data_IF_556857041298
#
_entry.id   IF_556857041298
#
_cell.length_a   1.000
_cell.length_b   1.000
_cell.length_c   1.000
_cell.angle_alpha   90.00
_cell.angle_beta   90.00
_cell.angle_gamma   90.00
#
_symmetry.space_group_name_H-M   'P 1'
#
loop_
_entity.id
_entity.type
_entity.pdbx_description
1 polymer ?
#
# COMPACT_ATOMS: atom_id res chain seq x y z
N UNK A 1 -76.42 7.64 -8.87
CA UNK A 1 -77.06 7.10 -10.54
C UNK A 1 -76.14 8.66 -11.33
N UNK A 2 -75.41 8.10 -12.02
CA UNK A 2 -74.78 9.02 -13.34
C UNK A 2 -74.01 10.20 -13.21
N UNK A 3 -72.64 10.74 -13.77
CA UNK A 3 -71.83 10.04 -14.65
C UNK A 3 -71.14 11.23 -14.89
N UNK A 4 -70.00 10.68 -15.78
CA UNK A 4 -68.62 11.69 -16.67
C UNK A 4 -68.49 13.05 -15.84
N UNK A 5 -67.42 13.40 -16.36
CA UNK A 5 -65.98 12.57 -17.26
C UNK A 5 -65.15 14.16 -17.26
N UNK A 6 -63.50 13.41 -17.47
CA UNK A 6 -62.75 14.10 -18.15
C UNK A 6 -62.55 15.64 -18.73
N UNK A 7 -61.00 16.09 -18.29
CA UNK A 7 -60.05 16.80 -18.85
C UNK A 7 -58.68 17.09 -18.17
N UNK A 8 -57.54 16.79 -18.21
CA UNK A 8 -57.03 16.11 -20.17
C UNK A 8 -56.72 17.55 -20.74
N UNK A 9 -55.39 17.66 -20.72
CA UNK A 9 -53.99 18.53 -21.10
C UNK A 9 -52.45 17.77 -20.11
N UNK A 10 -52.20 17.17 -20.59
CA UNK A 10 -51.24 17.45 -22.07
C UNK A 10 -50.18 18.75 -22.07
N UNK A 11 -48.68 18.24 -21.42
CA UNK A 11 -47.86 18.80 -21.60
C UNK A 11 -46.47 17.67 -22.53
N UNK A 12 -46.83 18.38 -23.43
CA UNK A 12 -45.75 17.19 -24.97
C UNK A 12 -44.50 18.00 -24.64
N UNK A 13 -43.15 17.30 -25.46
CA UNK A 13 -42.25 17.84 -26.30
C UNK A 13 -41.33 19.04 -25.51
N UNK A 14 -40.51 18.45 -25.00
CA UNK A 14 -38.85 18.88 -25.44
C UNK A 14 -37.78 18.38 -25.27
N UNK A 15 -37.35 17.40 -26.98
CA UNK A 15 -36.55 16.81 -27.49
C UNK A 15 -35.50 17.94 -27.40
N UNK A 16 -34.26 17.72 -26.62
CA UNK A 16 -33.20 18.54 -27.12
C UNK A 16 -31.98 17.60 -26.78
N UNK A 17 -31.17 17.10 -28.25
CA UNK A 17 -30.04 16.39 -28.49
C UNK A 17 -28.74 17.64 -28.22
N UNK A 18 -27.99 17.49 -27.27
CA UNK A 18 -26.58 18.05 -27.47
C UNK A 18 -26.30 17.29 -27.36
N UNK A 19 -25.22 17.56 -28.50
CA UNK A 19 -23.65 16.99 -29.21
C UNK A 19 -23.15 17.81 -28.09
N UNK A 20 -22.06 16.62 -27.16
CA UNK A 20 -20.64 16.72 -26.77
C UNK A 20 -20.11 17.01 -27.81
N UNK A 21 -19.31 17.84 -28.49
CA UNK A 21 -18.19 17.75 -29.11
C UNK A 21 -17.27 17.69 -27.91
N UNK A 22 -16.61 16.97 -28.32
CA UNK A 22 -15.06 16.37 -27.70
C UNK A 22 -13.84 16.76 -28.78
N UNK A 23 -12.95 18.03 -27.65
CA UNK A 23 -12.66 18.76 -28.68
C UNK A 23 -11.07 18.11 -28.27
N UNK A 24 -11.00 17.08 -29.12
CA UNK A 24 -9.21 16.41 -29.37
C UNK A 24 -7.77 17.54 -30.01
N UNK A 25 -7.60 17.75 -28.63
CA UNK A 25 -6.33 18.51 -28.90
C UNK A 25 -5.15 17.68 -29.32
N UNK A 26 -5.02 17.65 -30.66
CA UNK A 26 -3.84 17.54 -31.59
C UNK A 26 -2.65 18.28 -31.14
N UNK A 27 -1.72 17.20 -30.36
CA UNK A 27 -0.42 17.98 -30.22
C UNK A 27 0.63 17.00 -31.39
N UNK A 28 0.90 17.72 -32.38
CA UNK A 28 2.27 17.25 -32.95
C UNK A 28 3.17 17.88 -32.80
N UNK A 29 4.34 16.73 -32.99
CA UNK A 29 5.75 17.20 -33.18
C UNK A 29 6.43 17.02 -31.87
N UNK A 30 7.17 15.93 -31.44
CA UNK A 30 8.48 16.10 -31.68
C UNK A 30 8.96 14.57 -30.97
N UNK A 31 9.90 13.70 -31.78
CA UNK A 31 10.41 12.70 -31.06
C UNK A 31 11.39 12.65 -30.74
N UNK A 32 11.63 12.19 -29.32
CA UNK A 32 12.02 11.90 -28.29
C UNK A 32 11.70 10.85 -27.67
N UNK A 33 11.68 9.57 -28.04
CA UNK A 33 11.32 8.10 -26.95
C UNK A 33 12.37 8.55 -26.00
N UNK A 34 12.04 9.47 -24.74
CA UNK A 34 12.09 9.00 -23.46
C UNK A 34 11.61 7.42 -23.15
N UNK A 35 12.20 6.48 -22.63
CA UNK A 35 11.47 4.97 -22.05
C UNK A 35 10.72 5.44 -21.12
N UNK A 36 8.88 5.62 -21.41
CA UNK A 36 7.65 5.78 -20.63
C UNK A 36 8.26 4.37 -19.40
N UNK A 37 8.60 5.23 -17.71
CA UNK A 37 8.78 4.57 -16.77
C UNK A 37 7.05 3.91 -16.94
N UNK A 38 6.67 2.73 -16.44
CA UNK A 38 5.61 1.75 -16.48
C UNK A 38 5.10 2.55 -15.13
N UNK A 39 3.65 2.46 -14.75
CA UNK A 39 2.83 2.99 -13.49
C UNK A 39 3.27 2.43 -12.64
N UNK A 40 3.54 1.35 -12.32
CA UNK A 40 4.32 0.05 -11.62
C UNK A 40 5.88 0.87 -10.93
N UNK A 41 6.59 1.12 -11.82
CA UNK A 41 8.17 1.95 -12.06
C UNK A 41 8.34 2.95 -11.18
N UNK A 42 7.22 4.07 -11.42
CA UNK A 42 6.81 5.01 -10.95
C UNK A 42 6.26 5.20 -9.41
N UNK A 43 5.45 4.21 -9.18
CA UNK A 43 4.89 3.80 -7.87
C UNK A 43 5.98 3.16 -6.69
N UNK A 44 7.02 2.57 -7.52
CA UNK A 44 8.10 1.93 -7.03
C UNK A 44 9.03 2.67 -6.24
N UNK A 45 9.60 3.26 -7.42
CA UNK A 45 10.36 5.27 -6.78
C UNK A 45 10.04 5.71 -6.27
N UNK A 46 8.54 6.28 -6.00
CA UNK A 46 7.50 6.84 -5.04
C UNK A 46 7.71 6.22 -3.76
N UNK A 47 7.68 5.10 -3.46
CA UNK A 47 7.53 4.28 -2.58
C UNK A 47 8.97 4.14 -1.66
N UNK A 48 10.13 4.02 -2.40
CA UNK A 48 11.39 4.20 -2.45
C UNK A 48 11.68 5.66 -1.49
N UNK A 49 11.63 6.51 -2.46
CA UNK A 49 11.26 7.63 -1.74
C UNK A 49 10.72 7.67 -0.48
N UNK A 50 9.79 7.22 -0.14
CA UNK A 50 8.96 7.27 0.81
C UNK A 50 9.49 6.44 2.20
N UNK A 51 10.73 5.99 1.97
CA UNK A 51 11.42 5.18 2.92
C UNK A 51 12.76 5.90 3.44
N UNK A 52 13.04 6.77 2.60
CA UNK A 52 13.84 8.10 2.32
C UNK A 52 13.79 8.63 3.79
N UNK A 53 14.27 8.89 5.25
CA UNK A 53 14.41 9.58 6.29
C UNK A 53 13.46 9.07 6.98
N UNK A 54 12.52 7.71 6.81
CA UNK A 54 12.03 6.82 8.05
C UNK A 54 12.81 5.98 8.77
N UNK A 55 12.34 5.91 10.12
CA UNK A 55 13.02 5.02 10.97
C UNK A 55 12.17 3.59 10.57
N UNK A 56 12.96 2.64 10.29
CA UNK A 56 12.31 0.93 9.77
C UNK A 56 12.51 0.12 10.45
N UNK A 57 11.29 -0.26 10.94
CA UNK A 57 11.16 -0.93 11.93
C UNK A 57 10.65 -2.55 11.78
N UNK A 58 11.52 -3.88 11.73
CA UNK A 58 11.37 -4.95 10.85
C UNK A 58 11.17 -5.89 12.12
N UNK A 59 9.76 -6.66 12.01
CA UNK A 59 9.14 -7.29 12.86
C UNK A 59 9.01 -8.69 12.26
N UNK A 60 10.22 -9.50 12.04
CA UNK A 60 10.16 -10.87 11.79
C UNK A 60 9.81 -12.37 12.86
N UNK A 61 8.99 -13.09 11.96
CA UNK A 61 8.60 -14.32 12.76
C UNK A 61 7.69 -15.13 11.55
N UNK A 62 7.78 -16.44 12.92
CA UNK A 62 7.00 -17.10 11.51
C UNK A 62 5.60 -16.96 11.27
N UNK A 63 5.33 -17.00 10.31
CA UNK A 63 4.04 -17.02 9.16
C UNK A 63 2.59 -17.83 10.24
N UNK A 64 2.03 -19.08 9.74
CA UNK A 64 0.90 -19.67 10.08
C UNK A 64 1.20 -20.63 11.25
N UNK A 65 2.74 -20.68 11.37
CA UNK A 65 3.13 -21.95 12.29
C UNK A 65 3.99 -21.24 13.70
N UNK A 66 3.53 -19.97 13.52
CA UNK A 66 3.41 -19.31 15.09
C UNK A 66 1.58 -19.17 15.69
N UNK A 67 1.75 -20.16 16.43
CA UNK A 67 0.06 -20.11 16.79
C UNK A 67 -0.34 -19.33 18.45
N UNK A 68 1.30 -18.83 18.74
CA UNK A 68 0.72 -17.88 20.12
C UNK A 68 -0.64 -16.95 19.59
N UNK A 69 -0.85 -16.47 20.90
CA UNK A 69 -1.78 -14.98 20.51
C UNK A 69 -1.02 -13.87 20.48
N UNK A 70 -1.78 -13.84 19.15
CA UNK A 70 -0.88 -12.05 18.38
C UNK A 70 -1.71 -11.03 19.49
N UNK A 71 -2.41 -11.14 19.98
CA UNK A 71 -2.67 -9.72 21.01
C UNK A 71 -1.76 -9.75 22.02
N UNK A 72 -1.38 -11.07 22.82
CA UNK A 72 -0.22 -11.17 23.97
C UNK A 72 1.06 -11.06 23.37
N UNK A 73 1.32 -11.21 22.31
CA UNK A 73 2.84 -11.25 21.61
C UNK A 73 2.67 -9.84 20.81
N UNK A 74 1.94 -8.87 20.56
CA UNK A 74 1.92 -8.22 19.64
C UNK A 74 2.38 -6.98 21.01
N UNK A 75 1.25 -6.89 22.21
CA UNK A 75 1.52 -5.86 22.89
C UNK A 75 2.44 -5.82 23.64
N UNK A 76 2.97 -7.35 23.77
CA UNK A 76 4.30 -6.95 24.46
C UNK A 76 5.63 -6.97 23.38
N UNK A 77 5.76 -6.73 22.35
CA UNK A 77 6.49 -6.38 21.54
C UNK A 77 6.10 -4.59 21.47
N UNK A 78 5.29 -4.21 21.07
CA UNK A 78 5.23 -2.74 21.23
C UNK A 78 5.53 -1.97 22.87
N UNK A 79 5.34 -2.58 23.87
CA UNK A 79 5.69 -1.87 25.02
C UNK A 79 7.20 -2.12 25.30
N UNK A 80 8.35 -3.26 24.47
CA UNK A 80 9.42 -3.84 24.58
C UNK A 80 9.99 -1.88 23.55
N UNK A 81 9.24 -2.07 22.54
CA UNK A 81 9.69 -0.70 21.23
C UNK A 81 9.81 0.08 22.32
N UNK A 82 8.89 0.56 22.94
CA UNK A 82 8.73 1.66 23.48
C UNK A 82 10.01 2.00 24.18
N UNK A 83 9.55 0.93 25.62
CA UNK A 83 10.92 1.29 26.07
C UNK A 83 12.39 1.42 25.85
N UNK A 84 12.70 0.43 24.71
CA UNK A 84 13.82 0.65 23.87
C UNK A 84 14.02 2.03 22.94
N UNK A 85 13.13 2.12 22.87
CA UNK A 85 13.39 3.50 21.91
C UNK A 85 13.07 4.87 23.24
N UNK A 86 12.82 4.88 24.24
CA UNK A 86 12.69 5.92 25.32
C UNK A 86 14.40 5.88 26.02
N UNK A 87 14.92 4.60 26.03
CA UNK A 87 16.51 4.35 26.29
C UNK A 87 17.47 4.78 25.40
N UNK A 88 17.17 4.18 24.73
CA UNK A 88 17.79 4.85 22.92
C UNK A 88 17.19 5.16 21.85
N UNK A 89 17.14 6.37 22.13
CA UNK A 89 16.55 7.12 20.96
C UNK A 89 16.50 7.06 19.65
N UNK A 90 15.90 6.65 18.69
CA UNK A 90 16.62 6.17 17.26
C UNK A 90 16.95 7.13 16.57
N UNK A 91 17.49 7.59 15.56
CA UNK A 91 17.56 8.63 14.70
C UNK A 91 16.24 9.47 14.22
N UNK A 92 16.61 11.17 13.98
CA UNK A 92 15.06 11.53 13.41
C UNK A 92 14.70 11.21 12.57
N UNK A 93 13.26 11.01 12.55
CA UNK A 93 12.21 10.71 11.24
C UNK A 93 11.07 9.86 12.67
N UNK A 94 9.90 9.51 11.53
CA UNK A 94 8.55 8.94 12.00
C UNK A 94 9.40 7.51 11.79
N UNK A 95 8.61 6.37 12.70
CA UNK A 95 8.77 5.43 12.44
C UNK A 95 7.81 4.18 11.35
N UNK A 96 8.21 3.52 10.87
CA UNK A 96 7.51 2.72 10.14
C UNK A 96 7.49 1.41 10.24
N UNK A 97 6.52 0.22 10.52
CA UNK A 97 7.11 -1.11 10.23
C UNK A 97 6.15 -1.57 9.02
N UNK A 98 8.09 -1.96 9.12
CA UNK A 98 8.33 -2.58 7.60
C UNK A 98 7.59 -4.05 7.69
N UNK A 99 7.01 -4.81 6.83
CA UNK A 99 6.29 -6.16 6.97
C UNK A 99 6.71 -6.91 5.44
N UNK A 100 6.37 -8.46 5.64
CA UNK A 100 6.52 -8.67 4.10
C UNK A 100 4.80 -9.29 3.77
N UNK A 101 5.03 -9.89 2.26
CA UNK A 101 3.70 -10.35 1.76
C UNK A 101 2.36 -11.13 2.97
N UNK A 102 3.44 -11.48 4.17
CA UNK A 102 2.57 -12.71 4.47
C UNK A 102 0.77 -12.44 4.05
N UNK A 103 -0.30 -13.28 4.34
CA UNK A 103 -1.94 -12.94 4.10
C UNK A 103 -2.56 -12.60 5.29
N UNK A 104 -3.46 -12.56 5.52
CA UNK A 104 -4.32 -11.49 6.40
C UNK A 104 -4.86 -12.56 7.03
N UNK A 105 -4.76 -13.45 8.52
CA UNK A 105 -4.64 -14.35 9.51
C UNK A 105 -4.76 -13.36 10.77
N UNK A 106 -5.62 -14.33 11.70
CA UNK A 106 -5.73 -14.15 13.34
C UNK A 106 -4.33 -14.52 13.75
N UNK A 107 -3.32 -15.20 13.45
CA UNK A 107 -2.30 -15.80 14.18
C UNK A 107 -0.94 -15.31 13.24
N UNK A 108 -0.05 -15.52 13.81
CA UNK A 108 0.78 -15.27 12.57
C UNK A 108 1.40 -14.13 12.42
N UNK A 109 2.84 -13.98 11.90
CA UNK A 109 3.81 -12.78 12.45
C UNK A 109 2.57 -11.22 11.20
N UNK A 110 2.20 -11.59 10.24
CA UNK A 110 0.43 -10.57 10.07
C UNK A 110 0.02 -10.13 11.14
N UNK A 111 -0.66 -10.96 11.65
CA UNK A 111 -1.48 -10.63 13.27
C UNK A 111 -0.53 -9.94 14.16
N UNK A 112 0.79 -10.52 14.26
CA UNK A 112 1.21 -9.62 15.46
C UNK A 112 1.65 -8.13 14.91
N UNK A 113 2.13 -8.08 13.75
CA UNK A 113 2.39 -6.90 12.98
C UNK A 113 1.09 -6.33 12.97
N UNK A 114 0.14 -6.69 12.97
CA UNK A 114 -1.32 -5.53 12.90
C UNK A 114 -1.53 -5.48 14.11
N UNK A 115 -0.96 -6.00 15.51
CA UNK A 115 -1.63 -5.39 17.11
C UNK A 115 -0.35 -4.30 17.08
N UNK A 116 0.73 -4.68 16.48
CA UNK A 116 2.07 -3.95 16.88
C UNK A 116 1.83 -2.51 16.45
N UNK A 117 1.35 -2.38 15.03
CA UNK A 117 1.20 -0.87 14.09
C UNK A 117 -0.33 -0.83 15.12
N UNK A 118 -0.82 -1.14 15.32
CA UNK A 118 -2.67 -0.65 16.06
C UNK A 118 -2.26 0.30 17.32
N UNK A 119 -0.89 -1.03 18.11
CA UNK A 119 -0.78 -0.36 19.67
C UNK A 119 0.13 0.78 19.52
N UNK A 120 1.38 0.92 18.61
CA UNK A 120 2.35 1.93 18.95
C UNK A 120 1.65 3.46 17.85
N UNK A 121 0.41 3.03 16.91
CA UNK A 121 0.03 3.97 16.06
C UNK A 121 0.99 4.31 14.84
N UNK A 122 1.67 3.63 14.63
CA UNK A 122 2.21 3.43 13.19
C UNK A 122 1.98 3.22 12.00
N UNK A 123 2.28 3.73 11.11
CA UNK A 123 2.16 2.98 9.69
C UNK A 123 2.43 1.65 8.86
N UNK A 124 2.51 0.68 8.19
CA UNK A 124 2.78 -0.26 8.01
C UNK A 124 3.21 0.30 6.62
N UNK A 125 4.69 -0.75 5.95
CA UNK A 125 5.05 -0.39 4.50
C UNK A 125 5.18 -2.10 4.18
N UNK A 126 4.38 -2.52 3.56
CA UNK A 126 4.46 -3.53 2.75
C UNK A 126 5.48 -3.67 1.46
N UNK A 127 6.34 -4.76 1.44
CA UNK A 127 7.02 -4.90 0.91
C UNK A 127 7.06 -6.57 0.28
N UNK A 128 6.14 -6.54 -1.06
CA UNK A 128 5.74 -8.30 -2.09
C UNK A 128 7.08 -8.36 -3.00
N UNK A 129 7.23 -9.73 -2.86
CA UNK A 129 7.54 -10.11 -3.71
C UNK A 129 7.08 -9.66 -5.70
N UNK A 130 8.13 -9.78 -6.45
CA UNK A 130 7.13 -10.00 -7.90
C UNK A 130 6.46 -10.76 -8.63
N UNK A 131 5.41 -10.49 -9.03
CA UNK A 131 4.91 -12.24 -9.77
C UNK A 131 5.23 -13.17 -10.25
N UNK A 132 6.81 -12.78 -10.70
CA UNK A 132 7.37 -14.13 -11.55
C UNK A 132 8.10 -14.85 -10.79
N UNK A 133 8.58 -14.44 -9.49
CA UNK A 133 9.24 -14.88 -7.91
C UNK A 133 7.98 -16.10 -7.46
N UNK A 134 6.75 -14.82 -7.17
CA UNK A 134 5.32 -15.47 -6.49
C UNK A 134 4.35 -14.87 -7.14
N UNK A 135 3.61 -15.53 -7.71
CA UNK A 135 2.18 -14.42 -8.39
C UNK A 135 1.28 -14.75 -7.21
N UNK A 136 1.56 -15.68 -5.84
CA UNK A 136 0.53 -15.03 -4.90
C UNK A 136 0.26 -14.48 -4.07
N UNK A 137 2.00 -13.99 -3.98
CA UNK A 137 2.58 -13.22 -2.61
C UNK A 137 1.82 -12.01 -2.53
N UNK A 138 1.82 -11.41 -3.55
CA UNK A 138 1.18 -9.59 -3.27
C UNK A 138 -0.19 -9.87 -3.40
N UNK A 139 -0.80 -10.61 -4.34
CA UNK A 139 -2.58 -10.96 -3.57
C UNK A 139 -2.57 -11.52 -2.80
N UNK A 140 -2.46 -11.93 -1.84
CA UNK A 140 -2.67 -12.32 -0.80
C UNK A 140 -2.19 -11.68 0.80
N UNK A 141 -0.99 -10.77 0.38
CA UNK A 141 -0.63 -9.93 1.32
C UNK A 141 -1.38 -9.35 2.51
N UNK A 142 -1.43 -9.25 3.72
CA UNK A 142 -2.48 -8.22 4.44
C UNK A 142 -2.20 -6.69 4.43
N UNK A 143 -2.97 -5.74 3.87
CA UNK A 143 -2.67 -4.62 3.54
C UNK A 143 -3.43 -3.94 5.17
N UNK A 144 -3.67 -4.14 5.71
CA UNK A 144 -4.64 -3.32 6.55
C UNK A 144 -3.40 -2.19 7.16
N UNK A 145 -3.83 -1.28 7.13
CA UNK A 145 -3.10 -0.39 7.69
C UNK A 145 -1.62 0.08 7.09
N UNK A 146 -1.27 -0.71 5.85
CA UNK A 146 -0.59 -0.34 4.52
C UNK A 146 -0.72 1.03 4.18
N UNK A 147 -0.02 1.77 4.39
CA UNK A 147 0.41 3.08 3.74
C UNK A 147 1.16 3.47 2.05
N UNK A 148 2.22 2.50 2.54
CA UNK A 148 3.31 2.30 1.61
C UNK A 148 3.26 0.80 1.29
N UNK A 149 3.36 0.58 -0.21
CA UNK A 149 3.59 -0.67 -0.57
C UNK A 149 4.42 -0.13 -1.76
N UNK A 150 6.08 -1.51 -1.84
CA UNK A 150 7.23 -1.74 -2.33
C UNK A 150 6.81 -3.07 -3.10
N UNK A 151 7.28 -3.52 -4.35
CA UNK A 151 7.49 -4.65 -4.45
C UNK A 151 10.01 -5.31 -4.50
N UNK A 152 9.71 -6.34 -4.06
CA UNK A 152 11.21 -6.45 -3.73
C UNK A 152 11.85 -6.28 -4.88
N UNK A 153 11.71 -6.21 -6.17
CA UNK A 153 12.75 -6.02 -7.02
C UNK A 153 13.34 -4.11 -6.96
N UNK A 154 12.24 -3.34 -6.54
CA UNK A 154 12.58 -2.11 -6.52
C UNK A 154 13.07 -1.91 -5.30
N UNK A 155 13.13 -2.56 -4.07
CA UNK A 155 13.96 -2.73 -2.64
C UNK A 155 15.21 -3.01 -3.31
N UNK A 156 15.75 -4.34 -4.02
CA UNK A 156 16.68 -5.08 -4.43
C UNK A 156 17.51 -3.80 -5.32
N UNK A 157 16.74 -2.85 -6.34
CA UNK A 157 17.62 -1.96 -6.73
C UNK A 157 18.17 -0.94 -6.44
N UNK A 158 17.66 -0.68 -5.43
CA UNK A 158 18.44 0.82 -4.50
C UNK A 158 19.27 -0.06 -3.79
N UNK A 159 19.75 -1.45 -3.49
CA UNK A 159 21.00 -1.32 -2.97
C UNK A 159 22.01 -1.03 -3.76
N UNK A 160 23.03 -0.45 -3.27
CA UNK A 160 23.79 -0.45 -4.67
C UNK A 160 25.00 -1.17 -4.71
N UNK A 161 25.54 -1.57 -5.53
CA UNK A 161 26.84 -2.40 -5.32
C UNK A 161 27.98 -2.68 -3.95
N UNK A 162 28.25 -1.49 -3.63
CA UNK A 162 29.31 -1.25 -2.68
C UNK A 162 28.79 -1.29 -1.35
N UNK A 163 27.80 -1.89 -0.96
CA UNK A 163 26.98 -2.36 0.43
C UNK A 163 26.92 -3.49 0.03
N UNK A 164 27.03 -4.65 -0.95
CA UNK A 164 26.69 -5.80 -0.90
C UNK A 164 28.24 -6.11 -0.26
N UNK A 165 29.34 -5.35 -1.09
CA UNK A 165 31.23 -6.10 -0.54
C UNK A 165 31.37 -5.45 0.86
N UNK A 166 29.99 -4.92 1.60
CA UNK A 166 30.40 -4.70 3.17
C UNK A 166 29.82 -5.86 3.64
N UNK A 167 29.02 -6.85 3.40
CA UNK A 167 28.07 -7.95 3.59
C UNK A 167 29.28 -9.54 3.26
N UNK A 168 30.07 -9.43 2.50
CA UNK A 168 31.23 -10.63 2.43
C UNK A 168 32.44 -10.63 3.46
#
# INVERSE_FOLDING_TARGET
>A
DRHRGAHGHAADDAHKQGETRVLAAQCACACSIAPSMSCAAVAALAGLEALRGVHPVFIEGAARADTRDASIVGRNIARELRLHWERRPPPPGPKVIVIQGDPYTEHGISAITRVVSEDLQLPRCLITLDADLDPTHAPNADRLGVTTELSYSAVAASLVPADLDRLS
#
